data_IF_902539295581
#
_entry.id   IF_902539295581
#
_cell.length_a   1.000
_cell.length_b   1.000
_cell.length_c   1.000
_cell.angle_alpha   90.00
_cell.angle_beta   90.00
_cell.angle_gamma   90.00
#
_symmetry.space_group_name_H-M   'P 1'
#
loop_
_entity.id
_entity.type
_entity.pdbx_description
1 polymer ?
#
# COMPACT_ATOMS: atom_id res chain seq x y z
N UNK A 1 -15.28 6.49 14.53
CA UNK A 1 -14.67 6.17 13.03
C UNK A 1 -13.56 5.05 13.03
N UNK A 2 -13.98 3.67 12.44
CA UNK A 2 -13.12 2.60 12.38
C UNK A 2 -11.87 2.84 11.44
N UNK A 3 -10.96 3.66 12.86
CA UNK A 3 -9.46 3.93 12.49
C UNK A 3 -8.77 2.55 12.70
N UNK A 4 -8.22 2.30 11.31
CA UNK A 4 -7.49 1.27 11.31
C UNK A 4 -5.81 1.13 11.24
N UNK A 5 -4.91 1.02 12.08
CA UNK A 5 -3.71 1.05 12.44
C UNK A 5 -2.89 0.22 12.52
N UNK A 6 -1.85 -0.06 11.46
CA UNK A 6 -1.06 -1.25 11.27
C UNK A 6 0.79 -0.63 11.28
N UNK A 7 1.40 -1.31 10.44
CA UNK A 7 2.57 -0.79 10.31
C UNK A 7 3.16 -1.11 8.90
N UNK A 8 3.93 -0.29 8.35
CA UNK A 8 4.43 -0.58 6.92
C UNK A 8 6.38 -1.20 7.16
N UNK A 9 6.35 -2.24 7.15
CA UNK A 9 7.64 -2.70 6.70
C UNK A 9 8.44 -2.90 5.89
N UNK A 10 8.34 -2.14 4.90
CA UNK A 10 9.47 -2.30 3.73
C UNK A 10 10.15 -1.42 3.91
N UNK A 11 10.76 -0.35 4.73
CA UNK A 11 12.32 0.16 5.43
C UNK A 11 13.38 -1.26 5.57
N UNK A 12 12.50 -2.23 6.28
CA UNK A 12 13.29 -3.86 6.38
C UNK A 12 14.09 -4.22 5.17
N UNK A 13 12.79 -4.39 4.20
CA UNK A 13 13.11 -4.88 2.85
C UNK A 13 14.58 -4.53 1.86
N UNK A 14 14.80 -3.31 2.50
CA UNK A 14 16.49 -2.29 2.36
C UNK A 14 17.15 -3.32 2.62
N UNK A 15 17.00 -3.41 4.02
CA UNK A 15 17.90 -5.03 4.74
C UNK A 15 18.38 -6.56 4.68
N UNK A 16 17.49 -6.54 3.41
CA UNK A 16 17.17 -7.91 2.72
C UNK A 16 17.07 -9.16 3.92
N UNK A 17 16.35 -8.93 4.87
CA UNK A 17 16.19 -9.75 6.07
C UNK A 17 14.88 -10.29 6.26
N UNK A 18 14.20 -11.48 5.78
CA UNK A 18 12.90 -12.23 5.74
C UNK A 18 12.77 -12.31 7.41
N UNK A 19 13.85 -12.93 7.70
CA UNK A 19 13.84 -12.93 9.22
C UNK A 19 13.41 -12.02 10.44
N UNK A 20 13.81 -10.91 9.84
CA UNK A 20 13.62 -9.24 10.71
C UNK A 20 12.54 -8.66 10.55
N UNK A 21 11.73 -9.08 9.19
CA UNK A 21 10.65 -8.62 8.57
C UNK A 21 9.35 -9.73 9.75
N UNK A 22 9.83 -10.56 9.57
CA UNK A 22 8.90 -11.77 10.18
C UNK A 22 9.02 -11.47 12.02
N UNK A 23 9.95 -11.32 12.43
CA UNK A 23 10.03 -10.82 13.70
C UNK A 23 9.09 -9.89 13.98
N UNK A 24 9.32 -8.62 13.24
CA UNK A 24 8.77 -7.29 13.15
C UNK A 24 7.24 -7.89 12.77
N UNK A 25 6.57 -7.87 12.44
CA UNK A 25 5.34 -8.38 12.01
C UNK A 25 4.98 -9.31 13.29
N UNK A 26 5.29 -10.31 13.74
CA UNK A 26 5.11 -10.85 15.42
C UNK A 26 4.88 -9.97 15.91
N UNK A 27 5.89 -8.90 16.22
CA UNK A 27 5.70 -7.90 17.42
C UNK A 27 5.20 -7.37 17.18
N UNK A 28 4.45 -6.27 15.92
CA UNK A 28 3.29 -5.62 16.04
C UNK A 28 2.28 -6.18 15.96
N UNK A 29 1.52 -7.05 15.23
CA UNK A 29 0.85 -8.37 16.19
C UNK A 29 0.55 -8.64 17.42
N UNK A 30 1.81 -8.82 18.31
CA UNK A 30 1.41 -8.69 19.86
C UNK A 30 1.36 -7.36 19.92
N UNK A 31 1.90 -6.25 19.72
CA UNK A 31 1.64 -4.86 20.24
C UNK A 31 -0.01 -4.25 20.10
N UNK A 32 -0.92 -5.36 19.08
CA UNK A 32 -2.12 -4.81 18.82
C UNK A 32 -2.20 -3.92 17.36
N UNK A 33 -1.33 -4.15 16.26
CA UNK A 33 -1.44 -3.28 15.40
C UNK A 33 -2.62 -4.48 14.35
N UNK A 34 -2.87 -3.88 13.68
CA UNK A 34 -4.31 -4.33 12.60
C UNK A 34 -3.57 -5.22 11.66
N UNK A 35 -2.91 -4.54 11.02
CA UNK A 35 -2.17 -4.84 9.37
C UNK A 35 -0.97 -4.88 9.59
N UNK A 36 -0.15 -5.32 8.46
CA UNK A 36 1.29 -5.54 8.33
C UNK A 36 1.52 -5.59 6.93
N UNK A 37 2.35 -4.39 6.42
CA UNK A 37 2.78 -3.89 4.54
C UNK A 37 3.70 -3.98 4.27
N UNK A 38 3.95 -4.62 2.93
CA UNK A 38 5.45 -4.78 2.60
C UNK A 38 5.28 -4.14 0.90
N UNK A 39 6.01 -3.39 0.75
CA UNK A 39 5.98 -2.78 -0.61
C UNK A 39 7.12 -3.53 -1.94
N UNK A 40 6.94 -4.00 -2.50
CA UNK A 40 8.03 -4.51 -3.52
C UNK A 40 8.84 -3.58 -4.30
N UNK A 41 10.06 -3.57 -4.86
CA UNK A 41 10.60 -2.91 -6.00
C UNK A 41 11.14 -3.97 -7.31
N UNK A 42 10.45 -3.52 -8.14
CA UNK A 42 10.71 -4.49 -9.23
C UNK A 42 12.29 -4.34 -9.57
N UNK A 43 12.79 -3.67 -9.28
CA UNK A 43 14.41 -3.49 -9.58
C UNK A 43 15.41 -4.29 -8.81
N UNK A 44 14.64 -4.89 -7.64
CA UNK A 44 15.53 -5.49 -6.45
C UNK A 44 14.78 -5.50 -5.21
N UNK A 45 15.52 -6.83 -4.31
CA UNK A 45 14.79 -6.60 -2.92
C UNK A 45 14.09 -7.64 -2.60
N UNK A 46 13.58 -8.12 -1.43
CA UNK A 46 12.81 -9.05 -1.05
C UNK A 46 10.86 -9.29 -2.41
N UNK A 47 10.73 -10.83 -2.78
CA UNK A 47 9.43 -10.34 -2.69
C UNK A 47 8.45 -10.55 -1.93
N UNK A 48 7.85 -9.45 -2.13
CA UNK A 48 6.46 -9.20 -1.37
C UNK A 48 5.80 -10.35 -0.55
N UNK A 49 5.66 -11.38 -2.01
CA UNK A 49 4.48 -12.16 -1.88
C UNK A 49 5.05 -13.65 -0.44
N UNK A 50 5.90 -13.55 -1.17
CA UNK A 50 7.02 -14.77 -0.65
C UNK A 50 7.07 -14.27 0.83
N UNK A 51 7.76 -12.99 1.23
CA UNK A 51 7.54 -13.10 2.43
C UNK A 51 6.53 -13.13 3.22
N UNK A 52 5.55 -12.40 3.30
CA UNK A 52 4.07 -12.70 3.61
C UNK A 52 3.90 -13.74 3.97
N UNK A 53 3.87 -14.71 2.92
CA UNK A 53 3.54 -15.90 3.39
C UNK A 53 4.27 -16.83 4.58
N UNK A 54 5.48 -16.03 4.38
CA UNK A 54 6.78 -16.69 5.58
C UNK A 54 6.33 -15.78 7.16
N UNK A 55 6.43 -14.37 7.00
CA UNK A 55 5.17 -13.55 8.21
C UNK A 55 3.97 -14.42 8.44
N UNK A 56 3.22 -14.90 7.54
CA UNK A 56 2.06 -15.21 7.60
C UNK A 56 2.18 -16.55 8.95
N UNK A 57 3.43 -17.24 8.64
CA UNK A 57 3.81 -18.52 9.46
C UNK A 57 3.55 -17.88 10.83
N UNK A 58 4.15 -17.45 10.93
CA UNK A 58 4.81 -16.42 12.19
C UNK A 58 3.45 -15.47 12.92
N UNK A 59 2.78 -14.93 12.41
CA UNK A 59 1.48 -14.30 12.93
C UNK A 59 -0.21 -15.34 13.15
N UNK A 60 -1.03 -14.78 13.31
CA UNK A 60 -2.37 -15.21 13.51
C UNK A 60 -3.26 -14.86 13.09
N UNK A 61 -3.19 -12.78 13.40
CA UNK A 61 -4.56 -12.50 13.36
C UNK A 61 -4.59 -11.01 12.53
N UNK A 62 -2.95 -10.76 12.62
CA UNK A 62 -2.77 -9.25 11.71
C UNK A 62 -3.11 -9.46 10.22
N UNK A 63 -3.45 -8.51 9.34
CA UNK A 63 -3.85 -8.51 8.13
C UNK A 63 -2.80 -8.41 7.32
N UNK A 64 -2.03 -9.03 6.41
CA UNK A 64 -1.05 -8.68 5.50
C UNK A 64 -1.00 -8.35 3.88
N UNK A 65 -0.37 -7.21 4.02
CA UNK A 65 -0.58 -6.40 2.57
C UNK A 65 0.52 -6.19 1.67
N UNK A 66 0.29 -6.16 0.53
CA UNK A 66 1.30 -5.32 -0.69
C UNK A 66 0.84 -4.15 -0.72
N UNK A 67 2.56 -3.41 -0.52
CA UNK A 67 2.20 -1.60 -0.81
C UNK A 67 2.74 -1.08 -1.95
N UNK A 68 3.49 -1.21 -2.83
CA UNK A 68 2.47 -2.36 -3.83
C UNK A 68 2.99 -3.81 -4.63
N UNK A 69 2.48 -4.84 -5.06
CA UNK A 69 3.57 -5.24 -6.12
C UNK A 69 3.17 -4.86 -7.25
N UNK A 70 4.24 -4.77 -8.40
CA UNK A 70 4.67 -4.16 -9.63
C UNK A 70 3.91 -5.02 -10.86
N UNK A 71 2.89 -4.47 -11.33
CA UNK A 71 2.05 -5.33 -12.56
C UNK A 71 2.80 -5.63 -13.94
N UNK A 72 3.69 -4.70 -14.12
CA UNK A 72 4.38 -5.03 -15.49
C UNK A 72 5.34 -6.15 -15.55
N UNK A 73 6.34 -6.72 -14.34
CA UNK A 73 7.14 -7.45 -14.50
C UNK A 73 6.32 -9.16 -14.70
N UNK A 74 5.17 -9.03 -13.84
CA UNK A 74 3.91 -10.33 -13.58
C UNK A 74 2.85 -10.21 -14.82
N UNK A 75 2.76 -11.77 -15.18
CA UNK A 75 1.17 -11.71 -16.39
C UNK A 75 0.35 -11.83 -14.67
N UNK A 76 -0.83 -11.21 -15.13
CA UNK A 76 -2.19 -11.14 -14.10
C UNK A 76 -2.58 -12.80 -13.37
N UNK A 77 -2.76 -14.09 -14.19
CA UNK A 77 -2.84 -15.04 -14.56
C UNK A 77 -1.46 -15.51 -13.41
N UNK A 78 -0.02 -15.44 -13.21
CA UNK A 78 0.83 -15.89 -12.56
C UNK A 78 0.44 -15.21 -11.02
N UNK A 79 0.34 -14.09 -10.98
CA UNK A 79 0.14 -13.12 -9.86
C UNK A 79 -1.29 -13.44 -9.02
N UNK A 80 -2.18 -14.27 -9.89
CA UNK A 80 -3.47 -14.50 -9.56
C UNK A 80 -2.84 -15.96 -8.19
N UNK A 81 -2.39 -16.92 -9.00
CA UNK A 81 -1.73 -17.69 -8.95
C UNK A 81 -1.05 -17.64 -7.18
N UNK A 82 -0.13 -16.88 -7.48
CA UNK A 82 0.75 -16.27 -6.16
C UNK A 82 0.02 -15.83 -5.28
N UNK A 83 -1.11 -14.94 -5.56
CA UNK A 83 -1.75 -14.46 -4.49
C UNK A 83 -2.77 -15.45 -3.65
N UNK A 84 -3.59 -16.40 -4.50
CA UNK A 84 -4.07 -17.30 -3.63
C UNK A 84 -3.26 -18.51 -3.30
N UNK A 85 -2.26 -18.64 -3.27
CA UNK A 85 -0.97 -19.36 -2.72
C UNK A 85 -1.12 -19.08 -1.35
N UNK A 86 -0.76 -17.53 -1.33
CA UNK A 86 0.01 -16.85 -0.24
C UNK A 86 -1.95 -17.10 0.92
N UNK A 87 -2.70 -16.79 0.18
CA UNK A 87 -4.06 -16.08 1.16
C UNK A 87 -4.93 -18.04 1.36
N UNK A 88 -4.81 -18.63 1.03
CA UNK A 88 -4.71 -19.99 1.57
C UNK A 88 -3.45 -20.26 2.86
N UNK A 89 -2.05 -20.04 2.58
CA UNK A 89 -1.26 -20.06 3.83
C UNK A 89 -1.38 -19.25 5.17
N UNK A 90 -1.62 -18.36 4.34
CA UNK A 90 -1.83 -17.25 5.96
C UNK A 90 -3.53 -17.07 6.56
N UNK A 91 -4.82 -18.11 5.95
CA UNK A 91 -5.57 -18.27 6.26
C UNK A 91 -6.64 -16.99 6.19
N UNK A 92 -7.06 -16.56 4.55
CA UNK A 92 -7.65 -15.10 4.71
C UNK A 92 -7.33 -14.27 5.03
N UNK A 93 -5.93 -13.70 5.17
CA UNK A 93 -5.35 -12.50 5.84
C UNK A 93 -4.80 -11.57 4.84
N UNK A 94 -4.97 -11.93 3.35
CA UNK A 94 -4.08 -11.47 2.25
C UNK A 94 -5.03 -10.70 2.19
N UNK A 95 -4.66 -9.30 1.40
CA UNK A 95 -4.67 -8.05 0.71
C UNK A 95 -3.70 -7.75 -0.15
N UNK A 96 -4.10 -7.53 -1.01
CA UNK A 96 -3.27 -7.83 -2.22
C UNK A 96 -3.05 -6.45 -3.23
N UNK A 97 -2.48 -5.04 -2.51
CA UNK A 97 -2.35 -3.98 -3.30
C UNK A 97 -1.43 -3.88 -4.73
N UNK A 98 -1.40 -3.66 -5.62
CA UNK A 98 -1.06 -3.44 -7.23
C UNK A 98 -0.57 -2.68 -7.61
N UNK A 99 0.01 -2.24 -8.46
CA UNK A 99 0.72 -1.14 -8.87
C UNK A 99 1.32 -1.09 -10.49
N UNK A 100 1.24 0.37 -10.94
CA UNK A 100 2.34 0.21 -12.38
C UNK A 100 3.61 0.13 -12.56
N UNK A 101 3.86 1.00 -11.06
CA UNK A 101 5.73 1.99 -11.02
C UNK A 101 5.77 2.39 -11.57
N UNK A 102 7.06 2.78 -11.79
CA UNK A 102 7.36 3.83 -12.85
C UNK A 102 8.13 3.79 -13.75
N UNK A 103 8.17 4.34 -14.98
CA UNK A 103 8.78 4.38 -16.20
C UNK A 103 10.46 3.72 -16.00
N UNK A 104 11.11 4.62 -15.25
CA UNK A 104 12.76 4.57 -15.17
C UNK A 104 13.01 3.10 -14.41
N UNK A 105 12.15 2.29 -13.95
CA UNK A 105 12.04 1.11 -13.27
C UNK A 105 11.78 0.06 -14.38
N UNK A 106 10.99 0.54 -15.06
CA UNK A 106 10.47 -0.36 -16.15
C UNK A 106 11.27 -0.05 -17.60
N UNK A 107 11.97 0.70 -17.67
CA UNK A 107 13.45 1.24 -18.72
C UNK A 107 14.40 -0.16 -17.93
N UNK A 108 14.33 0.10 -17.13
CA UNK A 108 15.51 -1.12 -16.36
C UNK A 108 15.35 -2.30 -16.71
N UNK A 109 14.22 -3.13 -16.18
CA UNK A 109 14.25 -3.89 -16.36
C UNK A 109 13.75 -4.67 -18.47
N UNK A 110 14.35 -3.24 -18.86
CA UNK A 110 13.24 -3.47 -20.37
C UNK A 110 12.65 -3.39 -20.58
N UNK A 111 11.30 -3.10 -19.85
CA UNK A 111 9.96 -2.96 -20.25
C UNK A 111 9.12 -1.95 -20.62
N UNK A 112 8.37 -2.07 -21.47
CA UNK A 112 7.68 -1.27 -22.36
C UNK A 112 6.73 -0.13 -21.10
N UNK A 113 6.93 0.97 -21.06
CA UNK A 113 5.66 1.58 -20.09
C UNK A 113 4.65 2.81 -20.73
N UNK A 114 4.42 1.80 -21.78
CA UNK A 114 3.47 2.78 -22.82
C UNK A 114 2.23 2.89 -22.34
N UNK A 115 0.96 2.95 -22.24
CA UNK A 115 -0.32 2.86 -22.50
C UNK A 115 -0.57 2.45 -20.52
N UNK A 116 -0.21 3.14 -19.79
CA UNK A 116 -0.32 2.31 -18.16
C UNK A 116 -1.54 2.29 -17.73
N UNK A 117 -2.62 3.23 -18.20
CA UNK A 117 -3.77 3.23 -17.64
C UNK A 117 -4.57 2.08 -18.23
N UNK A 118 -4.50 2.32 -19.71
CA UNK A 118 -5.26 0.56 -20.73
C UNK A 118 -4.14 -1.01 -19.98
N UNK A 119 -2.93 -0.52 -19.49
CA UNK A 119 -2.76 -2.06 -18.61
C UNK A 119 -3.18 -2.00 -17.45
N UNK A 120 -2.88 -1.09 -16.97
CA UNK A 120 -3.84 -1.31 -15.47
C UNK A 120 -5.48 -1.94 -15.42
N UNK A 121 -6.29 -1.43 -16.70
CA UNK A 121 -7.59 -1.67 -16.91
C UNK A 121 -7.39 -3.17 -17.02
N UNK A 122 -6.81 -3.72 -18.22
CA UNK A 122 -7.23 -4.99 -18.64
C UNK A 122 -6.38 -6.16 -17.70
N UNK A 123 -5.42 -5.85 -16.88
CA UNK A 123 -4.77 -6.36 -16.11
C UNK A 123 -5.70 -6.86 -15.15
N UNK A 124 -6.60 -5.72 -14.19
CA UNK A 124 -7.54 -5.81 -13.38
C UNK A 124 -8.80 -6.78 -14.00
N UNK A 125 -9.05 -6.45 -15.50
CA UNK A 125 -9.71 -7.32 -15.80
C UNK A 125 -9.78 -8.87 -16.25
N UNK A 126 -8.58 -9.16 -15.97
CA UNK A 126 -7.92 -10.12 -16.15
C UNK A 126 -7.81 -11.16 -14.57
N UNK A 127 -7.42 -10.13 -13.56
CA UNK A 127 -6.90 -10.31 -12.43
C UNK A 127 -8.33 -10.86 -11.38
N UNK A 128 -8.88 -9.94 -11.56
CA UNK A 128 -10.09 -9.59 -10.35
C UNK A 128 -11.21 -11.34 -10.96
N UNK A 129 -11.90 -11.74 -11.96
CA UNK A 129 -12.31 -12.97 -12.18
C UNK A 129 -11.51 -14.00 -11.76
N UNK A 130 -10.50 -14.27 -11.98
CA UNK A 130 -9.19 -15.39 -11.70
C UNK A 130 -9.06 -14.90 -9.93
N UNK A 131 -9.09 -14.22 -9.41
CA UNK A 131 -9.12 -13.90 -7.63
C UNK A 131 -10.24 -14.70 -7.17
N UNK A 132 -11.67 -14.52 -7.81
CA UNK A 132 -12.89 -14.96 -7.19
C UNK A 132 -13.61 -15.60 -7.86
N UNK A 133 -13.73 -16.10 -9.18
CA UNK A 133 -14.06 -17.60 -9.94
C UNK A 133 -13.05 -18.61 -10.12
N UNK A 134 -11.53 -18.27 -10.30
CA UNK A 134 -10.68 -19.26 -11.12
C UNK A 134 -10.65 -19.14 -12.49
N UNK A 135 -11.60 -18.41 -13.03
CA UNK A 135 -11.68 -18.45 -14.61
C UNK A 135 -11.32 -17.00 -15.15
N UNK A 136 -11.17 -17.29 -16.40
CA UNK A 136 -11.15 -15.96 -17.44
C UNK A 136 -11.19 -16.30 -18.67
N UNK A 137 -11.80 -14.98 -19.53
CA UNK A 137 -11.83 -15.32 -21.14
C UNK A 137 -11.92 -13.83 -21.39
N UNK A 138 -10.74 -13.12 -21.51
CA UNK A 138 -10.32 -11.69 -21.70
C UNK A 138 -9.76 -11.23 -22.99
N UNK A 139 -9.71 -10.93 -23.99
CA UNK A 139 -8.56 -10.50 -25.23
C UNK A 139 -8.89 -8.85 -25.39
N UNK A 140 -7.65 -8.65 -24.93
CA UNK A 140 -7.28 -6.73 -25.12
C UNK A 140 -6.34 -6.36 -25.99
N UNK A 141 -6.08 -5.12 -25.70
CA UNK A 141 -5.49 -4.70 -26.84
C UNK A 141 -3.60 -4.61 -25.99
N UNK A 142 -3.38 -5.11 -25.07
CA UNK A 142 -2.08 -4.97 -24.27
C UNK A 142 -1.83 -6.55 -23.81
N UNK A 143 -2.88 -7.36 -23.26
CA UNK A 143 -3.17 -8.30 -22.60
C UNK A 143 -4.19 -9.30 -22.73
N UNK A 144 -3.72 -10.74 -22.88
CA UNK A 144 -5.13 -11.34 -23.58
C UNK A 144 -4.56 -12.43 -22.64
N UNK A 145 -5.98 -13.04 -22.00
CA UNK A 145 -6.09 -14.26 -21.08
C UNK A 145 -6.80 -15.29 -21.07
N UNK A 146 -7.29 -16.45 -21.35
CA UNK A 146 -8.33 -17.32 -21.86
C UNK A 146 -7.41 -18.46 -21.49
N UNK A 147 -8.29 -18.97 -19.92
CA UNK A 147 -8.25 -19.92 -18.84
C UNK A 147 -8.88 -20.10 -17.66
N UNK A 148 -8.36 -21.05 -17.18
CA UNK A 148 -8.56 -21.83 -15.85
C UNK A 148 -7.74 -21.88 -15.00
N UNK A 149 -7.81 -22.06 -13.56
CA UNK A 149 -6.96 -21.90 -12.36
C UNK A 149 -7.08 -23.54 -12.14
N UNK A 150 -6.60 -24.54 -11.67
CA UNK A 150 -6.50 -25.89 -11.35
C UNK A 150 -7.96 -26.31 -10.36
N UNK A 151 -7.39 -25.02 -9.27
CA UNK A 151 -8.45 -25.08 -8.24
C UNK A 151 -9.59 -24.05 -7.93
N UNK A 152 -10.56 -23.94 -7.80
CA UNK A 152 -11.52 -23.20 -7.47
C UNK A 152 -10.70 -21.93 -6.24
N UNK A 153 -10.54 -20.83 -6.28
CA UNK A 153 -10.54 -20.07 -5.30
C UNK A 153 -11.25 -20.67 -3.67
N UNK A 154 -10.53 -20.61 -2.59
CA UNK A 154 -11.41 -20.83 -1.24
C UNK A 154 -11.36 -19.72 -0.62
N UNK A 155 -10.85 -18.92 -1.16
CA UNK A 155 -10.90 -17.29 -0.23
C UNK A 155 -11.16 -16.22 -1.47
N UNK A 156 -11.61 -15.21 -1.07
CA UNK A 156 -11.56 -13.94 -1.72
C UNK A 156 -10.09 -13.16 -1.18
N UNK A 157 -9.94 -12.68 -2.16
CA UNK A 157 -8.58 -11.67 -1.75
C UNK A 157 -8.79 -9.95 -2.06
N UNK A 158 -9.08 -9.09 -1.33
CA UNK A 158 -8.82 -7.73 -1.17
C UNK A 158 -7.94 -7.46 -2.25
N UNK A 159 -8.33 -6.44 -3.51
CA UNK A 159 -7.26 -6.10 -4.50
C UNK A 159 -7.34 -4.16 -3.88
N UNK A 160 -6.01 -3.24 -4.31
CA UNK A 160 -6.03 -2.62 -4.32
C UNK A 160 -5.44 -1.82 -4.97
N UNK A 161 -5.44 -0.95 -5.58
CA UNK A 161 -4.63 -0.29 -6.35
C UNK A 161 -3.58 1.03 -6.10
N UNK A 162 -2.68 1.02 -6.38
CA UNK A 162 -2.14 2.56 -6.17
C UNK A 162 -1.78 3.65 -7.24
N UNK A 163 -3.62 4.50 -6.74
CA UNK A 163 -3.27 5.11 -7.59
C UNK A 163 -3.59 6.74 -6.95
N UNK A 164 -3.12 7.66 -8.20
CA UNK A 164 -2.62 9.44 -7.21
C UNK A 164 -3.61 9.86 -8.52
N UNK A 165 -3.53 9.57 -10.22
CA UNK A 165 -4.33 10.32 -10.93
C UNK A 165 -5.55 9.84 -11.15
N UNK A 166 -6.34 11.00 -11.55
CA UNK A 166 -7.84 11.13 -11.99
C UNK A 166 -8.08 9.82 -12.62
N UNK A 167 -7.42 9.05 -13.28
CA UNK A 167 -7.69 8.01 -14.16
C UNK A 167 -7.34 6.91 -13.76
N UNK A 168 -6.64 6.55 -13.13
CA UNK A 168 -6.01 5.26 -12.12
C UNK A 168 -7.20 5.45 -11.11
N UNK A 169 -7.52 6.11 -10.32
CA UNK A 169 -8.46 6.38 -9.27
C UNK A 169 -9.94 5.89 -9.90
N UNK A 170 -10.12 6.12 -11.09
CA UNK A 170 -11.49 5.98 -11.84
C UNK A 170 -11.36 4.17 -12.32
N UNK A 171 -9.98 3.91 -12.41
CA UNK A 171 -10.22 2.20 -12.67
C UNK A 171 -10.14 1.47 -11.40
N UNK A 172 -9.35 2.15 -10.35
CA UNK A 172 -9.10 1.83 -9.18
C UNK A 172 -10.69 1.52 -8.17
N UNK A 173 -11.71 2.61 -8.70
CA UNK A 173 -12.79 2.58 -8.00
C UNK A 173 -14.06 1.69 -9.18
N UNK A 174 -13.68 1.61 -10.22
CA UNK A 174 -14.38 1.11 -10.87
C UNK A 174 -14.18 -0.82 -10.85
N UNK A 175 -12.92 -1.54 -10.77
CA UNK A 175 -12.32 -2.33 -10.51
C UNK A 175 -11.60 -3.53 -9.53
N UNK A 176 -11.10 -2.33 -8.41
CA UNK A 176 -10.68 -2.85 -7.20
C UNK A 176 -11.57 -2.61 -6.05
N UNK A 177 -11.04 -3.06 -4.54
CA UNK A 177 -11.65 -2.40 -3.34
C UNK A 177 -11.42 -1.39 -2.97
N UNK A 178 -10.06 -1.09 -3.21
CA UNK A 178 -10.03 0.54 -2.71
C UNK A 178 -8.40 1.11 -3.91
N UNK A 179 -7.73 1.56 -3.12
CA UNK A 179 -6.49 2.47 -2.70
C UNK A 179 -5.04 2.44 -2.24
N UNK A 180 -4.09 2.25 -2.16
CA UNK A 180 -3.06 2.09 -1.58
C UNK A 180 -2.47 3.35 -2.05
N UNK A 181 -2.11 4.40 -1.12
CA UNK A 181 -1.16 5.63 -1.30
C UNK A 181 -0.17 5.44 -0.46
N UNK A 182 1.12 6.23 -0.89
CA UNK A 182 2.14 6.33 -0.49
C UNK A 182 2.30 8.00 -0.76
N UNK A 183 3.08 8.80 -0.03
CA UNK A 183 3.80 10.07 0.20
C UNK A 183 2.26 11.16 -0.33
N UNK A 184 0.72 10.64 0.11
CA UNK A 184 -0.15 11.61 -0.04
C UNK A 184 -0.10 12.12 1.89
N UNK A 185 -0.77 13.82 1.49
CA UNK A 185 -0.94 14.22 2.82
C UNK A 185 -2.59 14.43 2.75
N UNK A 186 -2.99 15.04 4.39
CA UNK A 186 -4.48 14.62 4.40
C UNK A 186 -5.24 15.88 2.94
N UNK A 187 -4.56 16.83 3.20
CA UNK A 187 -5.63 17.48 2.03
C UNK A 187 -5.84 17.20 0.93
N UNK A 188 -5.13 16.46 0.56
CA UNK A 188 -4.48 15.90 -0.96
C UNK A 188 -5.44 14.54 -0.89
N UNK A 189 -5.87 13.67 -0.11
CA UNK A 189 -6.80 12.71 0.36
C UNK A 189 -8.35 12.92 0.15
N UNK A 190 -8.36 14.12 1.08
CA UNK A 190 -9.72 15.22 1.13
C UNK A 190 -10.36 15.36 0.11
N UNK A 191 -9.70 16.01 -1.11
CA UNK A 191 -10.00 17.52 -2.13
C UNK A 191 -9.69 16.27 -3.39
N UNK A 192 -9.15 15.33 -3.29
CA UNK A 192 -8.78 14.62 -4.91
C UNK A 192 -8.77 13.02 -4.73
N UNK A 193 -8.20 12.55 -3.99
CA UNK A 193 -8.34 10.58 -3.76
C UNK A 193 -9.85 10.50 -3.48
N UNK A 194 -10.25 10.65 -2.10
CA UNK A 194 -11.65 10.02 -1.97
C UNK A 194 -12.63 10.50 -2.70
N UNK A 195 -12.65 11.44 -2.70
CA UNK A 195 -13.89 12.34 -3.86
C UNK A 195 -14.23 11.40 -5.19
N UNK A 196 -13.02 10.93 -6.09
CA UNK A 196 -12.94 10.54 -7.32
C UNK A 196 -12.83 8.78 -6.99
N UNK A 197 -12.25 8.45 -6.50
CA UNK A 197 -12.49 6.89 -6.02
C UNK A 197 -13.81 6.67 -5.52
N UNK A 198 -14.28 7.19 -4.88
CA UNK A 198 -15.74 6.89 -3.78
C UNK A 198 -16.88 7.45 -5.16
N UNK A 199 -17.13 8.45 -6.07
CA UNK A 199 -17.71 8.60 -7.90
C UNK A 199 -17.45 7.12 -8.18
N UNK A 200 -16.04 6.59 -8.68
CA UNK A 200 -15.83 5.96 -9.41
C UNK A 200 -16.37 4.51 -9.13
N UNK A 201 -16.85 4.29 -7.54
CA UNK A 201 -16.99 2.79 -7.25
C UNK A 201 -18.62 3.24 -7.20
N UNK A 202 -19.69 4.71 -6.54
CA UNK A 202 -20.59 4.19 -7.14
C UNK A 202 -21.37 4.16 -8.26
N UNK A 203 -20.68 4.54 -9.35
CA UNK A 203 -20.87 4.79 -10.85
C UNK A 203 -20.98 3.30 -11.24
N UNK A 204 -20.58 2.42 -10.28
CA UNK A 204 -20.58 0.99 -10.84
C UNK A 204 -20.83 0.01 -10.20
N UNK A 205 -21.84 0.61 -8.84
CA UNK A 205 -22.89 -0.03 -7.51
C UNK A 205 -21.42 -1.52 -6.92
N UNK A 206 -20.25 -0.19 -6.61
CA UNK A 206 -19.50 -1.25 -5.58
C UNK A 206 -19.32 -0.66 -4.35
N UNK A 207 -19.38 -1.29 -3.63
CA UNK A 207 -19.15 -0.44 -1.93
C UNK A 207 -17.98 0.53 -1.88
N UNK A 208 -18.18 1.10 -0.93
CA UNK A 208 -17.20 2.48 -0.44
C UNK A 208 -15.72 1.84 -0.24
N UNK A 209 -15.13 1.99 -1.00
CA UNK A 209 -13.53 1.63 -1.28
C UNK A 209 -12.46 2.19 0.14
N UNK A 210 -11.69 1.10 0.02
CA UNK A 210 -10.92 1.56 1.28
C UNK A 210 -9.83 2.22 1.05
N UNK A 211 -9.09 3.41 1.24
CA UNK A 211 -8.54 4.36 1.59
C UNK A 211 -6.95 3.50 2.82
N UNK A 212 -5.89 2.83 1.88
CA UNK A 212 -4.78 2.43 2.58
C UNK A 212 -3.97 4.04 2.59
N UNK A 213 -3.44 4.52 3.41
CA UNK A 213 -2.70 5.39 3.54
C UNK A 213 -0.70 5.06 4.06
N UNK A 214 0.00 5.38 3.39
CA UNK A 214 1.62 5.13 3.92
C UNK A 214 2.07 6.51 3.88
N UNK A 215 2.17 7.04 5.40
CA UNK A 215 3.39 7.79 5.31
C UNK A 215 4.63 7.98 6.23
N UNK A 216 6.04 8.51 6.06
CA UNK A 216 6.76 8.08 7.44
C UNK A 216 6.25 9.23 8.82
N UNK A 217 6.47 8.51 9.24
CA UNK A 217 5.86 9.00 11.10
C UNK A 217 7.61 8.87 11.82
N UNK A 218 7.43 9.63 13.03
CA UNK A 218 8.65 9.55 14.07
C UNK A 218 7.78 10.38 15.03
N UNK A 219 7.79 10.43 16.51
CA UNK A 219 8.00 11.09 17.41
C UNK A 219 9.40 11.39 17.97
N UNK A 220 9.35 12.48 17.69
CA UNK A 220 11.10 13.28 18.14
C UNK A 220 10.95 14.58 18.18
N UNK A 221 12.17 14.78 19.31
CA UNK A 221 12.50 16.40 19.46
C UNK A 221 13.41 16.60 18.45
N UNK A 222 14.09 16.36 17.78
CA UNK A 222 14.76 16.56 16.50
C UNK A 222 13.95 16.17 15.10
N UNK A 223 12.88 17.26 14.38
CA UNK A 223 12.06 16.99 13.65
C UNK A 223 12.96 16.85 12.12
N UNK A 224 14.32 18.55 12.46
CA UNK A 224 14.65 18.48 11.13
C UNK A 224 15.50 17.90 10.98
N UNK A 225 16.25 17.14 12.00
CA UNK A 225 16.98 15.86 11.40
C UNK A 225 16.61 14.17 10.70
N UNK A 226 15.50 14.61 10.98
CA UNK A 226 14.44 13.54 10.50
C UNK A 226 14.21 13.82 8.73
N UNK A 227 13.56 14.95 9.00
CA UNK A 227 13.09 15.46 8.03
C UNK A 227 14.26 15.07 6.94
N UNK A 228 15.75 16.11 7.17
CA UNK A 228 16.82 15.94 6.38
C UNK A 228 17.27 14.16 5.53
N UNK A 229 16.79 13.17 6.87
CA UNK A 229 17.28 11.86 6.35
C UNK A 229 15.70 11.41 5.22
N UNK A 230 14.98 11.68 5.45
CA UNK A 230 13.52 11.43 4.87
C UNK A 230 14.08 11.73 3.17
N UNK A 231 14.15 13.59 3.02
CA UNK A 231 14.35 14.36 1.97
C UNK A 231 15.45 13.57 1.06
N UNK A 232 16.25 12.65 1.62
CA UNK A 232 17.60 11.87 1.09
C UNK A 232 17.09 10.95 0.53
N UNK A 233 16.53 10.27 1.73
CA UNK A 233 16.52 8.72 1.39
C UNK A 233 14.79 8.47 0.38
N UNK A 234 14.19 9.75 0.37
CA UNK A 234 12.85 9.67 -0.85
C UNK A 234 13.26 10.76 -2.29
N UNK A 235 14.03 11.01 -2.30
CA UNK A 235 14.67 12.19 -3.53
C UNK A 235 14.32 11.52 -4.46
N UNK A 236 14.32 10.33 -5.00
CA UNK A 236 13.44 9.64 -6.19
C UNK A 236 11.64 10.32 -6.47
N UNK A 237 11.58 9.91 -5.37
CA UNK A 237 9.70 10.09 -4.95
C UNK A 237 8.96 11.82 -5.50
N UNK A 238 10.49 12.30 -5.05
CA UNK A 238 10.12 13.89 -5.24
C UNK A 238 10.54 14.46 -6.29
N UNK A 239 11.17 13.28 -7.46
CA UNK A 239 11.21 14.03 -9.07
C UNK A 239 10.29 13.08 -9.34
N UNK A 240 9.43 12.16 -9.54
CA UNK A 240 8.51 11.75 -10.32
C UNK A 240 7.22 12.31 -10.32
N UNK A 241 6.74 12.72 -11.59
CA UNK A 241 5.49 13.86 -12.20
C UNK A 241 4.38 13.85 -11.13
N UNK A 242 3.83 11.90 -11.05
CA UNK A 242 2.91 11.86 -10.55
C UNK A 242 3.35 12.45 -9.33
N UNK A 243 3.92 12.43 -8.44
CA UNK A 243 3.93 12.66 -6.58
C UNK A 243 4.33 14.22 -6.48
N UNK A 244 4.95 14.64 -7.75
CA UNK A 244 5.31 15.86 -8.17
C UNK A 244 3.59 16.91 -7.46
N UNK A 245 2.74 16.03 -8.43
CA UNK A 245 1.39 16.49 -8.87
C UNK A 245 0.64 16.53 -7.59
N UNK A 246 0.97 15.12 -6.71
CA UNK A 246 0.41 15.49 -5.26
C UNK A 246 1.05 16.12 -4.01
N UNK A 247 1.87 16.56 -4.60
CA UNK A 247 2.78 17.39 -3.44
C UNK A 247 2.51 18.78 -3.56
N UNK A 248 2.32 19.08 -5.01
CA UNK A 248 1.26 20.67 -5.24
C UNK A 248 0.08 20.30 -5.22
N UNK A 249 -0.87 19.59 -5.14
CA UNK A 249 -2.12 19.29 -4.25
C UNK A 249 -2.11 20.01 -3.16
N UNK A 250 -1.18 18.68 -2.43
CA UNK A 250 -1.01 19.11 -0.65
C UNK A 250 -0.26 20.92 -0.16
N UNK A 251 -0.01 21.35 -1.48
CA UNK A 251 0.53 22.31 -1.08
C UNK A 251 2.32 22.69 -0.12
N UNK A 252 3.16 21.50 -0.89
CA UNK A 252 4.11 21.35 -0.56
C UNK A 252 5.25 20.79 -1.10
N UNK A 253 6.17 20.84 -1.02
CA UNK A 253 7.27 20.71 -1.94
C UNK A 253 7.59 19.13 -2.21
N UNK A 254 7.83 18.45 -0.95
CA UNK A 254 8.45 16.97 -1.46
C UNK A 254 8.23 15.96 -0.09
N UNK A 255 8.48 14.73 -0.33
CA UNK A 255 7.84 13.97 0.84
C UNK A 255 8.40 14.07 2.07
N UNK A 256 9.20 14.60 2.28
CA UNK A 256 9.94 15.05 4.04
C UNK A 256 8.79 16.27 4.48
N UNK A 257 7.96 16.94 3.64
CA UNK A 257 6.43 18.19 4.00
C UNK A 257 5.40 17.12 4.36
N UNK A 258 5.08 15.87 3.66
CA UNK A 258 4.17 15.21 4.24
C UNK A 258 4.45 14.44 4.99
N UNK A 259 5.53 14.17 5.64
CA UNK A 259 6.22 13.43 6.60
C UNK A 259 5.17 13.59 8.02
N UNK A 260 4.96 12.80 8.84
CA UNK A 260 4.11 13.21 10.11
C UNK A 260 5.52 13.45 10.98
N UNK A 261 6.28 14.29 11.22
CA UNK A 261 7.58 14.08 12.43
C UNK A 261 7.07 15.35 12.95
N UNK A 262 7.46 15.57 14.46
CA UNK A 262 7.26 16.34 16.00
C UNK A 262 7.17 15.65 17.38
N UNK A 263 6.21 16.38 17.44
CA UNK A 263 6.05 15.99 19.15
C UNK A 263 4.44 15.12 19.37
N UNK A 264 4.60 14.46 20.15
CA UNK A 264 3.85 13.56 20.21
C UNK A 264 2.49 14.25 19.69
N UNK A 265 1.86 15.39 20.11
CA UNK A 265 0.67 15.92 20.00
C UNK A 265 0.55 16.23 18.67
N UNK A 266 1.48 17.21 18.21
CA UNK A 266 1.46 17.35 16.64
C UNK A 266 1.65 15.70 15.89
N UNK A 267 2.43 14.62 16.39
CA UNK A 267 2.26 13.31 15.18
C UNK A 267 0.70 12.70 15.38
N UNK A 268 -0.23 13.37 16.52
CA UNK A 268 -1.12 12.43 16.68
C UNK A 268 -2.24 13.20 15.96
N UNK A 269 -2.39 14.50 16.22
CA UNK A 269 -3.25 15.21 15.39
C UNK A 269 -3.46 15.23 13.72
N UNK A 270 -1.66 15.16 13.30
CA UNK A 270 -1.67 14.48 11.53
C UNK A 270 -2.30 13.03 11.32
N UNK A 271 -2.27 12.33 12.48
CA UNK A 271 -2.33 11.01 12.18
C UNK A 271 -3.91 10.84 12.11
N UNK A 272 -4.81 11.74 12.71
CA UNK A 272 -6.56 12.05 13.27
C UNK A 272 -6.80 12.85 11.75
N UNK A 273 -6.26 13.95 11.36
CA UNK A 273 -6.22 14.36 9.97
C UNK A 273 -6.36 13.74 9.04
N UNK A 274 -5.47 12.51 9.02
CA UNK A 274 -6.14 11.67 7.69
C UNK A 274 -7.04 10.81 7.70
N UNK A 275 -7.38 10.63 9.20
CA UNK A 275 -9.23 9.65 9.20
C UNK A 275 -10.39 10.60 8.92
N UNK A 276 -9.73 11.86 8.90
CA UNK A 276 -10.70 12.62 9.04
C UNK A 276 -11.07 13.31 7.25
N UNK A 277 -10.00 12.99 6.79
CA UNK A 277 -9.76 12.94 5.23
C UNK A 277 -10.34 12.08 4.46
N UNK A 278 -10.45 10.34 5.45
CA UNK A 278 -11.20 9.50 4.50
C UNK A 278 -10.64 8.23 4.11
N UNK A 279 -9.20 8.68 4.89
CA UNK A 279 -8.26 7.41 5.00
C UNK A 279 -9.03 6.46 5.94
N UNK A 280 -9.13 4.61 5.36
CA UNK A 280 -9.69 4.17 6.30
C UNK A 280 -8.61 3.03 7.13
N UNK A 281 -7.34 2.84 6.76
CA UNK A 281 -6.36 1.84 7.38
C UNK A 281 -4.88 3.00 7.10
N UNK A 282 -4.15 3.26 8.28
CA UNK A 282 -2.95 3.53 8.29
C UNK A 282 -1.80 3.36 8.20
N UNK A 283 -0.84 2.81 7.43
CA UNK A 283 -0.06 1.64 7.35
C UNK A 283 1.64 3.03 7.94
N UNK A 284 1.48 3.73 8.80
CA UNK A 284 2.92 4.09 8.62
C UNK A 284 4.62 3.73 8.48
N UNK A 285 4.72 4.27 7.94
CA UNK A 285 6.66 3.94 7.71
C UNK A 285 7.58 4.34 8.74
N UNK A 286 7.82 3.97 9.61
CA UNK A 286 8.53 4.13 10.82
C UNK A 286 10.29 4.98 10.10
N UNK A 287 10.34 6.23 10.21
CA UNK A 287 11.70 6.98 9.91
C UNK A 287 12.00 7.21 11.46
N UNK A 288 12.52 6.36 12.05
CA UNK A 288 12.86 6.93 13.42
C UNK A 288 14.88 6.48 13.59
N UNK A 289 15.36 7.93 13.94
CA UNK A 289 16.70 7.65 14.14
C UNK A 289 17.38 6.36 14.62
N UNK A 290 16.79 6.33 16.03
CA UNK A 290 16.96 5.53 17.09
C UNK A 290 15.82 4.68 17.38
N UNK A 291 16.26 3.65 18.16
CA UNK A 291 15.23 2.94 19.00
C UNK A 291 14.83 3.65 19.93
N UNK A 292 14.65 4.70 20.28
CA UNK A 292 14.02 5.47 21.42
C UNK A 292 13.35 5.83 21.00
N UNK A 293 12.94 6.52 20.02
CA UNK A 293 12.28 7.43 18.61
C UNK A 293 11.09 6.45 18.19
N UNK A 294 11.84 4.96 17.98
CA UNK A 294 10.68 4.00 17.45
C UNK A 294 9.86 3.47 18.44
N UNK A 295 10.28 3.47 19.91
CA UNK A 295 9.45 3.28 20.80
C UNK A 295 8.49 4.02 21.17
N UNK A 296 8.70 5.37 21.53
CA UNK A 296 7.86 6.83 21.44
C UNK A 296 6.45 6.61 20.02
N UNK A 297 7.50 6.38 19.29
CA UNK A 297 6.20 6.42 17.79
C UNK A 297 5.21 5.84 18.01
N UNK A 298 5.85 4.09 17.91
CA UNK A 298 5.03 2.58 18.56
C UNK A 298 4.00 2.92 19.61
N UNK A 299 4.56 3.62 20.69
CA UNK A 299 3.54 3.97 22.37
C UNK A 299 2.57 4.93 21.60
N UNK A 300 2.66 6.04 21.16
CA UNK A 300 1.22 6.58 20.62
C UNK A 300 0.72 6.12 19.26
N UNK A 301 0.95 5.31 18.35
CA UNK A 301 0.69 4.42 17.82
C UNK A 301 -0.76 3.21 17.80
N UNK A 302 -0.14 2.82 19.30
CA UNK A 302 -0.68 1.69 20.00
C UNK A 302 -2.10 2.54 21.13
N UNK A 303 -1.73 4.03 21.20
CA UNK A 303 -3.01 4.30 22.59
C UNK A 303 -3.98 4.76 21.34
N UNK A 304 -4.21 5.10 19.85
CA UNK A 304 -4.59 5.91 19.20
C UNK A 304 -5.40 4.79 18.84
N UNK A 305 -4.84 2.98 18.50
CA UNK A 305 -5.70 1.95 18.59
C UNK A 305 -6.77 1.75 19.30
N UNK A 306 -6.06 2.21 20.90
CA UNK A 306 -6.71 2.05 22.41
C UNK A 306 -8.17 2.59 22.46
N UNK A 307 -7.74 4.23 21.96
CA UNK A 307 -8.80 4.76 22.06
C UNK A 307 -10.40 4.60 21.09
N UNK A 308 -9.90 3.83 19.81
CA UNK A 308 -10.84 3.97 18.98
C UNK A 308 -11.90 2.76 19.44
N UNK A 309 -11.03 1.75 20.36
CA UNK A 309 -11.60 0.38 20.88
C UNK A 309 -13.19 0.53 22.15
N UNK A 310 -12.76 2.03 22.80
CA UNK A 310 -13.48 2.33 23.68
C UNK A 310 -14.50 3.12 23.72
#
# INVERSE_FOLDING_TARGET
>A
MNMKIGVNGSGLVQKGSVQAIADDAAMAEHQGFEHYWLAEHPTGGLDALTTLALVGARTSHVELGTAVVPTFPRHPMTLAGQALTVADAVGKRLTLGIGLSHEPMMDQLGLSFEKPIRHLTEYLKILTPLLRTGEVDFKGELLSCTGKLFQKPKTSVSVLVAALGPQALAVAGKWADGTALAWVGSKTVAEHIVPRLSAAAAENDRPTPRVVATLPVCVTDQPNVVRASIAKGLSLYGSLPSYKEMFRREGVSGPSDVAIIGARDEVSDRILALFEAGVTDFAPSEYCLNAGERGATRELLIELIKQEAG
#
